data_IF_626382994850
#
_entry.id   IF_626382994850
#
_cell.length_a   1.000
_cell.length_b   1.000
_cell.length_c   1.000
_cell.angle_alpha   90.00
_cell.angle_beta   90.00
_cell.angle_gamma   90.00
#
_symmetry.space_group_name_H-M   'P 1'
#
loop_
_entity.id
_entity.type
_entity.pdbx_description
1 polymer ?
#
# COMPACT_ATOMS: atom_id res chain seq x y z
N UNK A 1 -11.90 -9.00 -11.61
CA UNK A 1 -11.53 -7.46 -11.12
C UNK A 1 -10.36 -6.53 -11.80
N UNK A 2 -9.97 -7.20 -12.82
CA UNK A 2 -8.69 -7.00 -13.79
C UNK A 2 -9.02 -6.13 -14.81
N UNK A 3 -10.26 -5.80 -15.16
CA UNK A 3 -11.07 -4.94 -16.07
C UNK A 3 -10.93 -3.42 -15.65
N UNK A 4 -10.88 -2.59 -16.97
CA UNK A 4 -10.71 -0.96 -16.88
C UNK A 4 -11.98 -0.54 -16.41
N UNK A 5 -13.15 -1.23 -16.54
CA UNK A 5 -14.45 -1.14 -15.92
C UNK A 5 -14.65 -1.36 -14.46
N UNK A 6 -13.86 -2.21 -13.81
CA UNK A 6 -14.15 -2.32 -12.44
C UNK A 6 -13.41 -1.42 -11.91
N UNK A 7 -11.99 -1.11 -12.21
CA UNK A 7 -11.15 0.39 -12.25
C UNK A 7 -12.01 1.42 -11.89
N UNK A 8 -12.59 1.72 -12.77
CA UNK A 8 -13.32 3.32 -13.14
C UNK A 8 -14.39 3.24 -11.86
N UNK A 9 -15.19 1.95 -11.39
CA UNK A 9 -16.49 2.43 -10.23
C UNK A 9 -16.15 0.93 -9.55
N UNK A 10 -15.68 0.78 -8.94
CA UNK A 10 -15.40 -0.36 -7.88
C UNK A 10 -16.26 -0.42 -6.91
N UNK A 11 -16.96 0.23 -6.40
CA UNK A 11 -18.26 0.76 -6.01
C UNK A 11 -19.26 0.44 -6.33
N UNK A 12 -19.77 0.75 -7.82
CA UNK A 12 -20.95 -0.14 -7.73
C UNK A 12 -20.59 -1.52 -8.65
N UNK A 13 -19.80 -2.20 -8.88
CA UNK A 13 -19.46 -3.60 -8.91
C UNK A 13 -19.48 -4.31 -7.76
N UNK A 14 -18.54 -4.10 -6.57
CA UNK A 14 -19.04 -4.80 -5.08
C UNK A 14 -20.45 -4.20 -4.75
N UNK A 15 -21.39 -3.27 -5.16
CA UNK A 15 -22.90 -3.57 -4.73
C UNK A 15 -23.60 -4.27 -5.33
N UNK A 16 -22.90 -4.11 -6.91
CA UNK A 16 -24.14 -5.78 -7.60
C UNK A 16 -23.34 -7.41 -6.68
N UNK A 17 -22.42 -6.95 -6.48
CA UNK A 17 -21.50 -8.36 -6.49
C UNK A 17 -22.44 -8.67 -4.78
N UNK A 18 -22.79 -8.22 -4.35
CA UNK A 18 -23.40 -8.26 -2.91
C UNK A 18 -24.68 -8.32 -2.99
N UNK A 19 -25.16 -7.43 -3.78
CA UNK A 19 -26.98 -7.99 -4.15
C UNK A 19 -27.06 -9.45 -4.73
N UNK A 20 -25.88 -9.59 -5.41
CA UNK A 20 -25.90 -11.38 -6.24
C UNK A 20 -25.65 -12.63 -5.37
N UNK A 21 -24.49 -12.09 -4.56
CA UNK A 21 -23.79 -13.09 -3.62
C UNK A 21 -23.67 -12.90 -2.37
N UNK A 22 -24.02 -12.15 -1.46
CA UNK A 22 -23.85 -11.87 -0.43
C UNK A 22 -22.66 -11.21 -0.24
N UNK A 23 -22.03 -11.90 1.17
CA UNK A 23 -20.37 -11.45 2.23
C UNK A 23 -19.57 -12.39 0.88
N UNK A 24 -19.39 -12.97 0.18
CA UNK A 24 -18.53 -13.95 -0.30
C UNK A 24 -19.11 -14.49 -2.05
N UNK A 25 -18.15 -14.08 -2.47
CA UNK A 25 -18.26 -13.31 -4.27
C UNK A 25 -17.21 -14.26 -5.23
N UNK A 26 -17.52 -15.09 -6.07
CA UNK A 26 -16.66 -15.84 -6.98
C UNK A 26 -16.25 -14.55 -8.23
N UNK A 27 -14.82 -14.97 -8.06
CA UNK A 27 -14.20 -13.88 -8.70
C UNK A 27 -12.77 -14.59 -9.63
N UNK A 28 -12.43 -13.97 -10.65
CA UNK A 28 -10.98 -14.27 -11.29
C UNK A 28 -9.79 -12.94 -10.98
N UNK A 29 -9.09 -13.36 -10.38
CA UNK A 29 -8.04 -12.36 -10.27
C UNK A 29 -7.23 -11.86 -11.29
N UNK A 30 -7.04 -12.90 -12.29
CA UNK A 30 -6.32 -12.98 -13.78
C UNK A 30 -7.19 -13.31 -15.07
N UNK A 31 -7.21 -13.48 -15.81
CA UNK A 31 -7.87 -14.45 -16.84
C UNK A 31 -7.77 -16.21 -16.28
N UNK A 32 -8.41 -17.11 -16.02
CA UNK A 32 -8.39 -18.35 -15.67
C UNK A 32 -7.80 -18.77 -14.02
N UNK A 33 -7.69 -17.87 -13.21
CA UNK A 33 -7.08 -17.33 -11.90
C UNK A 33 -8.35 -17.46 -11.02
N UNK A 34 -9.27 -17.93 -10.62
CA UNK A 34 -10.12 -18.45 -9.69
C UNK A 34 -10.03 -17.97 -8.51
N UNK A 35 -10.49 -17.08 -7.88
CA UNK A 35 -10.71 -16.69 -6.05
C UNK A 35 -12.17 -16.44 -5.51
N UNK A 36 -12.02 -16.29 -3.99
CA UNK A 36 -13.47 -15.99 -3.23
C UNK A 36 -13.00 -14.42 -2.86
N UNK A 37 -13.52 -13.47 -3.24
CA UNK A 37 -13.22 -11.82 -2.60
C UNK A 37 -14.58 -11.78 -1.73
N UNK A 38 -14.26 -11.71 -0.29
CA UNK A 38 -14.60 -11.17 0.44
C UNK A 38 -14.97 -10.15 0.77
N UNK A 39 -16.58 -9.61 0.84
CA UNK A 39 -17.42 -8.13 0.70
C UNK A 39 -17.84 -7.58 1.67
N UNK A 40 -17.72 -8.76 2.84
CA UNK A 40 -18.63 -8.60 3.94
C UNK A 40 -17.67 -8.45 5.02
N UNK A 41 -18.15 -7.44 5.83
CA UNK A 41 -16.85 -7.25 7.22
C UNK A 41 -16.60 -7.71 8.19
N UNK A 42 -18.01 -8.55 8.68
CA UNK A 42 -17.71 -9.21 9.96
C UNK A 42 -16.96 -10.44 9.33
N UNK A 43 -17.44 -11.28 8.40
CA UNK A 43 -16.87 -12.07 7.46
C UNK A 43 -15.53 -12.07 7.51
N UNK A 44 -14.89 -10.82 6.86
CA UNK A 44 -13.39 -10.24 6.80
C UNK A 44 -12.64 -10.48 8.05
N UNK A 45 -13.17 -9.69 9.10
CA UNK A 45 -12.81 -10.27 10.31
C UNK A 45 -12.66 -11.62 10.42
N UNK A 46 -13.52 -12.48 10.80
CA UNK A 46 -13.43 -13.80 11.00
C UNK A 46 -12.53 -14.67 10.60
N UNK A 47 -12.35 -14.57 9.19
CA UNK A 47 -11.68 -14.91 8.50
C UNK A 47 -9.96 -14.76 8.51
N UNK A 48 -9.62 -13.20 8.55
CA UNK A 48 -8.57 -12.65 9.00
C UNK A 48 -7.88 -13.23 10.79
N UNK A 49 -8.62 -13.51 11.26
CA UNK A 49 -8.61 -13.98 12.45
C UNK A 49 -8.49 -15.14 13.12
N UNK A 50 -8.44 -15.77 11.85
CA UNK A 50 -8.49 -17.14 11.80
C UNK A 50 -7.44 -18.22 10.93
N UNK A 51 -6.19 -17.83 11.38
CA UNK A 51 -4.72 -17.88 10.76
C UNK A 51 -4.60 -19.48 10.34
N UNK A 52 -4.97 -20.80 11.41
CA UNK A 52 -5.09 -22.05 11.51
C UNK A 52 -5.52 -22.15 10.21
N UNK A 53 -7.03 -22.21 10.37
CA UNK A 53 -7.78 -22.48 8.63
C UNK A 53 -7.50 -21.94 8.07
N UNK A 54 -7.21 -20.21 7.78
CA UNK A 54 -7.32 -18.90 6.37
C UNK A 54 -5.57 -18.74 6.62
N UNK A 55 -4.55 -19.67 6.50
CA UNK A 55 -2.86 -19.16 6.34
C UNK A 55 -2.79 -18.18 5.21
N UNK A 56 -2.35 -17.25 5.34
CA UNK A 56 -1.61 -16.59 4.41
C UNK A 56 -0.53 -17.14 3.51
N UNK A 57 -0.61 -18.70 3.39
CA UNK A 57 0.83 -19.53 2.71
C UNK A 57 0.41 -19.97 1.25
N UNK A 58 0.75 -19.49 0.15
CA UNK A 58 0.57 -19.81 -1.44
C UNK A 58 1.49 -21.14 -1.81
N UNK A 59 1.87 -21.36 -1.06
CA UNK A 59 3.04 -22.91 -1.32
C UNK A 59 2.37 -24.15 -2.56
N UNK A 60 1.00 -24.09 -1.39
CA UNK A 60 0.13 -25.04 -2.06
C UNK A 60 -0.50 -24.99 -3.55
N UNK A 61 -1.08 -23.65 -3.10
CA UNK A 61 -2.19 -23.01 -4.60
C UNK A 61 -0.63 -22.53 -6.03
N UNK A 62 0.08 -21.78 -5.18
CA UNK A 62 0.97 -21.49 -6.63
C UNK A 62 1.90 -22.65 -7.71
N UNK A 63 1.54 -24.40 -6.78
CA UNK A 63 1.76 -25.40 -7.78
C UNK A 63 0.69 -25.45 -8.80
N UNK A 64 -0.41 -25.36 -8.62
CA UNK A 64 -1.61 -25.23 -9.12
C UNK A 64 -1.85 -24.43 -10.85
N UNK A 65 -1.30 -23.45 -10.67
CA UNK A 65 -1.22 -22.25 -11.75
C UNK A 65 0.09 -22.22 -12.73
N UNK A 66 -0.03 -22.14 -13.96
CA UNK A 66 0.54 -21.74 -14.89
C UNK A 66 2.01 -21.13 -14.75
N UNK A 67 3.45 -20.99 -14.82
CA UNK A 67 4.27 -20.35 -14.33
C UNK A 67 4.17 -18.71 -15.14
N UNK A 68 3.51 -18.61 -15.96
CA UNK A 68 3.47 -17.23 -16.73
C UNK A 68 1.89 -16.94 -16.25
N UNK A 69 1.65 -17.17 -14.86
CA UNK A 69 0.43 -16.38 -14.57
C UNK A 69 0.42 -15.16 -13.80
N UNK A 70 -0.17 -14.05 -14.68
CA UNK A 70 0.67 -12.80 -14.22
C UNK A 70 0.31 -12.37 -13.37
N UNK A 71 -0.36 -12.57 -12.23
CA UNK A 71 -0.38 -12.14 -10.69
C UNK A 71 0.67 -13.20 -9.66
N UNK A 72 1.16 -14.28 -10.20
CA UNK A 72 1.74 -15.16 -9.31
C UNK A 72 3.14 -14.66 -8.91
N UNK A 73 3.81 -13.62 -9.44
CA UNK A 73 4.79 -12.72 -8.67
C UNK A 73 4.58 -11.83 -7.72
N UNK A 74 3.60 -11.52 -7.66
CA UNK A 74 2.38 -10.59 -6.67
C UNK A 74 1.98 -11.89 -5.40
N UNK A 75 1.57 -12.87 -5.37
CA UNK A 75 1.31 -13.92 -4.83
C UNK A 75 2.20 -15.21 -4.61
N UNK A 76 3.07 -15.42 -4.70
CA UNK A 76 3.94 -16.48 -4.68
C UNK A 76 4.32 -16.61 -3.33
N UNK A 77 4.76 -17.44 -2.94
CA UNK A 77 5.47 -17.47 -1.42
C UNK A 77 7.11 -16.58 -1.82
N UNK A 78 7.46 -16.15 -0.66
CA UNK A 78 8.77 -15.81 -0.39
C UNK A 78 8.97 -16.05 1.28
N UNK A 79 10.30 -16.12 1.59
CA UNK A 79 11.00 -15.98 3.17
C UNK A 79 10.57 -14.86 3.57
N UNK A 80 9.35 -14.33 3.85
CA UNK A 80 8.86 -13.09 4.20
C UNK A 80 7.56 -13.62 5.29
N UNK A 81 6.95 -12.09 6.08
CA UNK A 81 5.96 -12.17 6.97
C UNK A 81 4.88 -11.77 6.23
N UNK A 82 4.80 -11.82 4.79
CA UNK A 82 3.55 -11.33 3.84
C UNK A 82 2.93 -12.50 3.57
N UNK A 83 3.74 -14.09 3.38
CA UNK A 83 3.37 -15.12 2.38
C UNK A 83 3.70 -16.15 3.20
N UNK A 84 3.51 -16.42 4.43
CA UNK A 84 4.05 -17.63 5.41
C UNK A 84 3.25 -17.17 6.61
N UNK A 85 2.58 -19.00 7.08
CA UNK A 85 1.94 -18.57 8.02
C UNK A 85 2.51 -19.44 9.49
N UNK A 86 1.74 -19.54 10.88
CA UNK A 86 2.39 -20.07 12.08
C UNK A 86 3.69 -19.57 12.54
N UNK A 87 4.16 -20.22 13.05
CA UNK A 87 5.87 -20.60 13.47
C UNK A 87 6.56 -19.36 12.67
N UNK A 88 6.79 -19.75 11.21
CA UNK A 88 7.35 -19.23 9.95
C UNK A 88 7.02 -17.18 9.96
N UNK A 89 5.86 -17.21 9.83
CA UNK A 89 4.95 -16.54 9.90
C UNK A 89 5.52 -15.25 11.68
N UNK A 90 5.36 -15.88 12.23
CA UNK A 90 5.73 -15.01 13.56
C UNK A 90 6.60 -14.97 13.90
N UNK A 91 7.78 -15.51 13.58
CA UNK A 91 9.51 -15.02 13.59
C UNK A 91 9.74 -14.14 12.90
N UNK A 92 8.94 -13.90 11.53
CA UNK A 92 9.38 -12.90 10.49
C UNK A 92 8.22 -11.31 11.12
N UNK A 93 7.67 -11.84 11.67
CA UNK A 93 6.55 -10.74 12.19
C UNK A 93 7.23 -10.19 13.12
N UNK A 94 7.79 -10.88 14.35
CA UNK A 94 8.28 -10.29 15.47
C UNK A 94 10.15 -9.26 14.83
N UNK A 95 10.23 -9.85 14.25
CA UNK A 95 11.67 -9.23 13.43
C UNK A 95 11.52 -7.67 12.55
N UNK A 96 10.32 -7.50 11.93
CA UNK A 96 9.94 -6.37 11.37
C UNK A 96 9.32 -5.60 11.72
N UNK A 97 8.07 -5.92 12.84
CA UNK A 97 7.77 -5.13 13.74
C UNK A 97 8.40 -4.70 15.15
N UNK A 98 9.42 -5.23 15.16
CA UNK A 98 10.78 -4.18 16.22
C UNK A 98 11.13 -3.78 15.53
N UNK A 99 11.70 -3.79 13.82
CA UNK A 99 12.24 -3.03 13.24
C UNK A 99 11.62 -1.71 12.78
N UNK A 100 10.38 -1.92 12.72
CA UNK A 100 9.76 -0.84 12.54
C UNK A 100 9.01 0.24 13.62
N UNK A 101 8.84 -0.38 14.47
CA UNK A 101 8.65 0.24 16.01
C UNK A 101 10.03 1.13 16.26
N UNK A 102 10.93 0.24 15.83
CA UNK A 102 12.24 1.42 16.62
C UNK A 102 12.53 2.89 15.94
N UNK A 103 11.19 3.00 14.53
CA UNK A 103 11.55 4.13 13.89
C UNK A 103 11.14 5.42 14.83
N UNK A 104 12.03 6.39 15.03
CA UNK A 104 11.54 7.97 15.55
C UNK A 104 10.48 8.59 15.11
N UNK A 105 9.26 8.74 15.44
CA UNK A 105 8.02 9.45 14.26
C UNK A 105 8.67 10.87 14.60
N UNK A 106 9.36 11.30 15.87
CA UNK A 106 9.78 12.44 15.56
C UNK A 106 10.73 13.00 14.34
N UNK A 107 12.03 12.45 14.47
CA UNK A 107 12.72 12.61 13.06
C UNK A 107 12.06 12.05 11.70
N UNK A 108 11.29 11.41 11.63
CA UNK A 108 10.86 11.12 10.18
C UNK A 108 10.11 12.21 9.72
N UNK A 109 9.42 13.19 10.83
CA UNK A 109 8.36 14.01 10.22
C UNK A 109 9.54 15.72 10.36
N UNK A 110 10.60 15.42 10.31
CA UNK A 110 11.61 16.41 9.88
C UNK A 110 12.17 15.91 8.13
N UNK A 111 12.42 14.64 8.52
CA UNK A 111 12.87 13.68 7.08
C UNK A 111 12.19 14.15 6.16
N UNK A 112 10.54 14.15 6.03
CA UNK A 112 9.74 13.84 4.70
C UNK A 112 9.97 15.66 4.57
N UNK A 113 9.57 16.47 5.50
CA UNK A 113 10.45 17.91 5.19
C UNK A 113 11.12 17.96 4.31
N UNK A 114 12.35 17.37 4.36
CA UNK A 114 13.57 17.68 4.11
C UNK A 114 13.82 16.95 2.59
N UNK A 115 12.91 16.14 2.52
CA UNK A 115 12.57 15.31 1.06
C UNK A 115 11.58 16.49 0.20
N UNK A 116 10.51 16.98 1.07
CA UNK A 116 9.01 17.28 0.28
C UNK A 116 9.22 18.84 -0.45
N UNK A 117 10.16 19.55 1.00
CA UNK A 117 10.57 20.99 0.45
C UNK A 117 11.49 20.68 -1.02
N UNK A 118 12.72 20.11 -1.45
CA UNK A 118 13.49 20.32 -2.76
C UNK A 118 12.28 19.36 -3.90
N UNK A 119 11.73 18.40 -3.10
CA UNK A 119 10.57 17.74 -4.71
C UNK A 119 9.70 19.29 -5.07
N UNK A 120 9.37 19.96 -4.05
CA UNK A 120 7.82 20.85 -4.61
C UNK A 120 9.14 22.12 -6.00
N UNK A 121 10.26 21.83 -5.29
CA UNK A 121 11.16 23.35 -5.29
C UNK A 121 11.16 22.96 -6.88
N UNK A 122 11.42 21.21 -7.41
CA UNK A 122 11.27 21.35 -8.42
C UNK A 122 10.72 21.75 -9.93
N UNK A 123 8.81 21.79 -9.57
CA UNK A 123 7.84 22.24 -10.50
C UNK A 123 7.34 23.27 -9.70
N UNK A 124 7.40 24.42 -8.74
CA UNK A 124 6.29 25.41 -8.06
C UNK A 124 6.75 26.64 -8.89
N UNK A 125 7.77 26.78 -9.92
CA UNK A 125 7.56 27.70 -10.81
C UNK A 125 7.19 27.17 -12.42
N UNK A 126 6.74 26.17 -12.22
CA UNK A 126 6.19 25.74 -13.81
C UNK A 126 4.48 26.18 -13.64
N UNK A 127 3.99 26.43 -12.60
CA UNK A 127 2.64 26.30 -12.44
C UNK A 127 1.99 25.42 -12.55
N UNK A 128 2.73 24.09 -13.17
CA UNK A 128 1.42 22.60 -13.58
C UNK A 128 2.52 21.60 -12.91
N UNK A 129 2.47 20.23 -12.72
CA UNK A 129 2.55 19.34 -12.26
C UNK A 129 2.01 17.85 -12.08
N UNK A 130 2.25 16.62 -12.47
CA UNK A 130 1.57 15.64 -11.98
C UNK A 130 2.26 15.13 -11.03
N UNK A 131 1.52 15.13 -9.98
CA UNK A 131 1.45 14.93 -8.26
C UNK A 131 1.84 13.02 -8.36
N UNK A 132 1.66 12.23 -9.27
CA UNK A 132 2.02 11.22 -9.11
C UNK A 132 3.94 10.98 -9.22
N UNK A 133 4.19 11.21 -10.37
CA UNK A 133 5.57 11.24 -10.73
C UNK A 133 6.02 12.27 -10.22
N UNK A 134 6.04 13.48 -9.77
CA UNK A 134 6.67 14.05 -9.30
C UNK A 134 6.35 14.76 -8.06
N UNK A 135 5.83 13.92 -7.23
CA UNK A 135 6.10 14.56 -5.85
C UNK A 135 5.52 13.14 -4.94
N UNK A 136 4.75 12.01 -5.64
CA UNK A 136 4.17 11.23 -4.54
C UNK A 136 5.11 9.72 -4.34
N UNK A 137 5.47 9.43 -5.36
CA UNK A 137 6.62 8.45 -5.79
C UNK A 137 7.65 8.91 -5.13
N UNK A 138 8.48 9.99 -5.62
CA UNK A 138 9.80 9.93 -5.47
C UNK A 138 10.26 10.45 -3.93
N UNK A 139 8.86 11.30 -3.48
CA UNK A 139 8.68 11.25 -1.84
C UNK A 139 8.80 9.83 -1.13
N UNK A 140 7.76 9.35 -1.33
CA UNK A 140 7.33 7.54 -0.59
C UNK A 140 9.01 7.19 -0.99
N UNK A 141 9.32 6.59 -2.26
CA UNK A 141 10.73 6.11 -2.46
C UNK A 141 11.74 6.92 -1.69
N UNK A 142 12.26 8.31 -1.90
CA UNK A 142 13.25 8.84 -0.48
C UNK A 142 13.22 8.24 0.71
N UNK A 143 12.09 8.39 1.20
CA UNK A 143 11.57 8.74 2.51
C UNK A 143 12.01 6.90 3.18
N UNK A 144 11.51 5.82 1.78
CA UNK A 144 11.74 4.60 2.72
C UNK A 144 13.18 4.03 2.62
N UNK A 145 13.78 5.05 1.82
CA UNK A 145 15.29 4.48 1.49
C UNK A 145 16.10 5.13 2.89
N UNK A 146 15.56 6.36 3.53
CA UNK A 146 15.97 7.21 4.75
C UNK A 146 16.03 6.24 5.60
N UNK A 147 14.13 5.54 5.81
CA UNK A 147 14.48 4.67 7.17
C UNK A 147 14.45 3.31 6.95
N UNK A 148 15.03 2.94 6.17
CA UNK A 148 15.82 1.89 5.53
C UNK A 148 17.42 1.51 5.83
N UNK A 149 18.08 3.03 5.76
CA UNK A 149 19.48 3.30 5.98
C UNK A 149 20.35 2.96 4.37
N UNK A 150 19.52 3.40 3.30
CA UNK A 150 20.37 2.61 2.24
C UNK A 150 20.43 4.26 1.72
N UNK A 151 21.96 4.03 1.26
CA UNK A 151 22.53 5.44 0.65
C UNK A 151 22.28 5.77 -0.97
N UNK A 152 22.33 6.93 -1.65
CA UNK A 152 21.80 7.04 -3.02
C UNK A 152 22.64 6.32 -3.98
N UNK A 153 23.80 5.60 -3.94
CA UNK A 153 23.94 4.91 -4.73
C UNK A 153 23.22 3.73 -5.11
N UNK A 154 23.39 3.06 -3.83
CA UNK A 154 21.96 1.85 -3.46
C UNK A 154 21.23 1.98 -4.27
N UNK A 155 20.47 2.97 -3.60
CA UNK A 155 19.06 3.51 -3.77
C UNK A 155 18.57 3.64 -5.09
N UNK A 156 19.80 4.28 -6.09
CA UNK A 156 19.79 4.08 -7.51
C UNK A 156 19.64 3.18 -7.95
N UNK A 157 20.26 1.48 -7.56
CA UNK A 157 19.76 0.37 -8.04
C UNK A 157 18.61 -0.16 -7.47
N UNK A 158 18.13 -0.13 -6.40
CA UNK A 158 17.07 -0.09 -6.02
C UNK A 158 15.49 0.54 -6.87
N UNK A 159 16.02 1.74 -7.24
CA UNK A 159 14.94 2.33 -8.05
C UNK A 159 15.42 2.28 -9.37
N UNK A 160 16.20 1.44 -10.06
CA UNK A 160 16.16 1.03 -11.60
C UNK A 160 15.69 -0.38 -11.02
N UNK A 161 16.27 -1.13 -10.48
CA UNK A 161 15.28 -2.54 -10.23
C UNK A 161 13.88 -2.20 -10.17
N UNK A 162 13.22 -1.25 -9.66
CA UNK A 162 11.82 -1.17 -9.63
C UNK A 162 11.19 -1.16 -10.95
N UNK A 163 12.03 -0.05 -11.64
CA UNK A 163 11.55 0.75 -13.20
C UNK A 163 11.73 -0.46 -14.07
N UNK A 164 12.66 -1.52 -13.61
CA UNK A 164 12.59 -2.30 -15.01
C UNK A 164 11.54 -3.28 -14.90
N UNK A 165 11.15 -3.85 -12.91
CA UNK A 165 10.28 -4.56 -13.36
C UNK A 165 8.55 -4.14 -13.81
N UNK A 166 8.89 -2.66 -13.94
CA UNK A 166 7.36 -1.96 -14.45
C UNK A 166 7.19 -2.05 -15.84
N UNK A 167 8.40 -1.77 -16.20
CA UNK A 167 8.63 -2.08 -18.21
C UNK A 167 8.08 -3.45 -18.71
N UNK A 168 8.22 -4.46 -17.56
CA UNK A 168 8.07 -5.63 -17.82
C UNK A 168 9.44 -6.74 -18.67
N UNK A 169 10.62 -6.06 -17.74
CA UNK A 169 11.56 -6.88 -17.94
C UNK A 169 12.08 -8.22 -17.63
N UNK A 170 12.74 -8.95 -17.62
CA UNK A 170 12.62 -10.67 -17.46
C UNK A 170 12.80 -10.63 -16.43
N UNK A 171 11.82 -11.28 -15.26
CA UNK A 171 11.91 -11.29 -14.22
C UNK A 171 12.67 -11.67 -13.13
N UNK A 172 13.62 -12.86 -13.65
CA UNK A 172 14.82 -13.08 -13.19
C UNK A 172 16.05 -12.50 -13.39
N UNK A 173 15.97 -11.79 -14.12
CA UNK A 173 17.14 -9.79 -14.44
C UNK A 173 16.71 -9.18 -13.09
N UNK A 174 15.30 -8.72 -13.37
CA UNK A 174 14.52 -7.45 -12.55
C UNK A 174 15.25 -8.03 -10.79
N UNK A 175 14.58 -9.40 -10.30
CA UNK A 175 14.78 -10.04 -9.41
C UNK A 175 16.50 -9.84 -9.16
N UNK A 176 17.55 -10.33 -10.01
CA UNK A 176 18.95 -10.04 -9.31
C UNK A 176 19.93 -8.51 -9.25
N UNK A 177 19.15 -7.61 -10.43
CA UNK A 177 19.61 -6.47 -10.14
C UNK A 177 18.81 -6.23 -8.63
N UNK A 178 17.83 -6.27 -8.06
CA UNK A 178 17.31 -5.59 -6.89
C UNK A 178 17.50 -6.49 -5.91
N UNK A 179 17.63 -7.82 -5.88
CA UNK A 179 18.28 -8.60 -4.32
C UNK A 179 19.65 -8.26 -4.67
N UNK A 180 20.56 -8.12 -5.51
CA UNK A 180 21.52 -7.90 -5.57
C UNK A 180 22.03 -6.42 -4.54
N UNK A 181 21.54 -5.09 -5.21
CA UNK A 181 21.29 -3.90 -4.49
C UNK A 181 20.61 -4.07 -3.07
N UNK A 182 19.88 -4.94 -2.42
CA UNK A 182 19.62 -4.84 -1.22
C UNK A 182 20.67 -6.00 -0.45
N UNK A 183 21.04 -6.84 -1.07
CA UNK A 183 22.45 -7.49 -0.42
C UNK A 183 23.56 -6.92 -0.15
N UNK A 184 23.98 -6.05 -1.25
CA UNK A 184 25.30 -4.72 -1.56
C UNK A 184 24.36 -4.19 0.14
N UNK A 185 22.97 -3.66 0.58
CA UNK A 185 22.66 -2.82 1.65
C UNK A 185 23.16 -3.39 2.76
N UNK A 186 22.81 -5.13 2.76
CA UNK A 186 22.72 -5.80 3.60
C UNK A 186 24.33 -5.51 4.41
N UNK A 187 25.01 -5.93 3.46
CA UNK A 187 26.47 -6.17 3.63
C UNK A 187 26.83 -4.74 4.28
N UNK A 188 26.94 -3.51 3.59
CA UNK A 188 27.57 -2.30 4.02
C UNK A 188 26.83 -2.43 5.74
N UNK A 189 25.43 -2.30 6.04
CA UNK A 189 24.70 -2.45 7.21
C UNK A 189 25.17 -3.24 8.41
N UNK A 190 25.98 -4.35 7.72
CA UNK A 190 26.83 -5.49 8.99
C UNK A 190 28.22 -4.21 9.44
N UNK A 191 28.57 -3.66 8.38
CA UNK A 191 30.01 -3.39 8.41
C UNK A 191 30.43 -1.43 9.02
N UNK A 192 28.76 -1.49 9.20
CA UNK A 192 28.29 0.43 9.28
C UNK A 192 26.90 0.33 9.74
N UNK A 193 26.67 0.02 10.64
CA UNK A 193 25.47 -0.14 11.45
C UNK A 193 24.73 1.12 11.75
N UNK A 194 23.65 1.32 11.39
CA UNK A 194 23.11 2.74 11.85
C UNK A 194 21.78 2.49 12.80
N UNK A 195 21.17 3.90 12.82
CA UNK A 195 19.33 3.79 13.43
C UNK A 195 18.59 3.79 12.52
N UNK A 196 18.55 2.07 11.89
CA UNK A 196 17.85 2.36 10.07
C UNK A 196 17.03 0.98 10.33
N UNK A 197 16.44 0.46 9.81
CA UNK A 197 15.81 -0.61 9.67
C UNK A 197 16.17 -2.21 9.29
N UNK A 198 16.99 -1.76 8.68
CA UNK A 198 18.39 -2.94 8.42
C UNK A 198 19.23 -2.80 8.94
N UNK A 199 19.64 -2.26 9.72
CA UNK A 199 20.38 -2.59 10.91
C UNK A 199 19.64 -3.66 12.05
N UNK A 200 18.56 -2.89 12.28
CA UNK A 200 17.79 -3.84 13.37
C UNK A 200 17.10 -4.94 12.87
N UNK A 201 16.98 -5.15 11.72
CA UNK A 201 16.58 -6.66 11.21
C UNK A 201 18.01 -7.14 11.69
N UNK A 202 19.20 -6.96 11.20
CA UNK A 202 20.23 -7.57 11.85
C UNK A 202 20.93 -8.28 12.90
N UNK A 203 20.30 -7.51 13.72
CA UNK A 203 20.69 -6.90 15.21
C UNK A 203 19.92 -8.32 15.80
N UNK A 204 18.16 -8.46 15.45
CA UNK A 204 17.13 -9.07 15.84
C UNK A 204 17.46 -10.58 16.36
N UNK A 205 17.43 -11.28 17.20
CA UNK A 205 17.05 -12.37 18.20
C UNK A 205 16.69 -13.31 17.18
N UNK A 206 15.91 -13.02 16.35
CA UNK A 206 15.30 -14.23 14.97
C UNK A 206 16.54 -14.68 13.84
N UNK A 207 17.37 -14.10 14.27
CA UNK A 207 18.35 -14.69 13.27
C UNK A 207 18.60 -14.77 11.58
N UNK A 208 17.75 -13.78 11.39
CA UNK A 208 17.21 -13.96 9.87
C UNK A 208 18.56 -14.21 8.78
N UNK A 209 18.73 -15.28 8.12
CA UNK A 209 19.67 -15.19 6.88
C UNK A 209 19.42 -14.59 5.91
N UNK A 210 20.52 -13.97 4.60
CA UNK A 210 20.67 -13.11 4.06
C UNK A 210 19.56 -13.22 3.28
N UNK A 211 18.84 -14.45 2.37
CA UNK A 211 17.79 -14.33 2.00
C UNK A 211 16.42 -14.20 2.01
N UNK A 212 16.35 -14.37 3.60
CA UNK A 212 15.39 -13.97 4.46
C UNK A 212 14.83 -12.25 5.05
N UNK A 213 16.89 -11.74 4.49
CA UNK A 213 16.72 -9.97 5.28
C UNK A 213 16.19 -9.69 3.65
N UNK A 214 16.53 -10.39 2.98
CA UNK A 214 16.76 -9.41 1.62
C UNK A 214 14.98 -9.14 1.14
N UNK A 215 14.36 -10.66 1.71
CA UNK A 215 13.11 -10.51 1.44
C UNK A 215 11.86 -9.69 2.53
N UNK A 216 12.33 -9.31 3.55
CA UNK A 216 11.96 -8.37 4.53
C UNK A 216 12.41 -7.44 3.94
N UNK A 217 13.43 -6.27 2.90
CA UNK A 217 13.81 -5.15 2.55
C UNK A 217 12.74 -5.34 1.18
N UNK A 218 12.78 -6.60 0.31
CA UNK A 218 11.60 -6.46 -0.68
C UNK A 218 10.00 -6.32 -0.24
N UNK A 219 9.83 -6.60 0.55
CA UNK A 219 8.58 -6.50 1.60
C UNK A 219 8.26 -5.02 1.78
N UNK A 220 9.50 -4.14 2.30
CA UNK A 220 9.45 -2.73 2.72
C UNK A 220 9.36 -2.43 1.80
N UNK A 221 9.51 -2.02 0.29
CA UNK A 221 9.73 -1.19 -0.69
C UNK A 221 8.30 -1.64 -1.14
N UNK A 222 8.29 -3.05 -1.55
CA UNK A 222 6.62 -3.53 -2.56
C UNK A 222 5.69 -3.16 -1.47
N UNK A 223 5.59 -3.45 -0.49
CA UNK A 223 4.09 -3.20 0.50
C UNK A 223 4.32 -1.30 1.05
N UNK A 224 5.48 -0.60 0.64
CA UNK A 224 5.40 0.83 1.33
C UNK A 224 5.47 1.68 0.19
N UNK A 225 5.73 1.39 -0.78
CA UNK A 225 6.04 2.78 -1.97
C UNK A 225 4.14 2.62 -2.20
N UNK A 226 3.96 1.87 -3.37
CA UNK A 226 2.79 2.10 -3.94
C UNK A 226 1.73 2.20 -3.06
N UNK A 227 0.93 1.45 -1.91
CA UNK A 227 0.15 1.83 -1.05
C UNK A 227 0.24 3.68 -0.96
N UNK A 228 1.56 3.74 -0.06
CA UNK A 228 1.80 5.14 0.84
C UNK A 228 1.77 6.09 -0.42
N UNK A 229 2.03 6.30 -1.51
CA UNK A 229 1.89 7.20 -3.13
C UNK A 229 0.48 6.90 -3.29
N UNK A 230 -0.26 6.05 -3.46
CA UNK A 230 -1.57 6.38 -3.65
C UNK A 230 -2.39 6.36 -2.72
N UNK A 231 -2.09 6.40 -1.44
CA UNK A 231 -3.08 7.23 -0.06
C UNK A 231 -2.56 8.60 -0.47
N UNK A 232 -1.47 8.88 -0.20
CA UNK A 232 -1.12 10.72 -0.59
C UNK A 232 -2.32 10.74 -2.03
N UNK A 233 -2.10 10.72 -3.09
CA UNK A 233 -2.91 10.96 -3.99
C UNK A 233 -4.59 11.04 -4.22
N UNK A 234 -5.00 9.92 -3.38
CA UNK A 234 -6.23 9.71 -3.84
C UNK A 234 -6.93 10.24 -2.33
N UNK A 235 -5.86 10.62 -1.07
CA UNK A 235 -6.57 11.98 -0.21
C UNK A 235 -6.55 12.69 -1.09
N UNK A 236 -5.31 13.79 -1.34
CA UNK A 236 -5.10 15.05 -2.41
C UNK A 236 -6.29 15.37 -2.98
N UNK A 237 -6.73 13.77 -4.24
CA UNK A 237 -7.91 13.81 -4.87
C UNK A 237 -9.05 14.16 -4.12
N UNK A 238 -9.58 13.39 -2.87
CA UNK A 238 -10.63 14.03 -2.08
C UNK A 238 -11.02 15.26 -1.66
N UNK A 239 -9.55 15.78 -1.08
CA UNK A 239 -9.32 17.17 -0.77
C UNK A 239 -9.50 18.25 -1.62
N UNK A 240 -9.80 18.14 -2.71
CA UNK A 240 -9.08 19.11 -3.88
C UNK A 240 -10.80 19.21 -4.81
N UNK A 241 -11.15 17.87 -4.34
CA UNK A 241 -12.50 17.69 -5.26
C UNK A 241 -14.20 18.09 -4.08
N UNK A 242 -13.60 17.45 -3.05
CA UNK A 242 -14.52 18.14 -2.06
C UNK A 242 -14.82 18.96 -1.69
N UNK A 243 -15.91 19.82 -1.71
CA UNK A 243 -16.34 21.33 -1.19
C UNK A 243 -16.17 21.59 0.15
N UNK A 244 -15.96 20.11 0.93
CA UNK A 244 -16.07 20.76 2.60
C UNK A 244 -14.71 20.80 2.98
N UNK A 245 -13.82 20.29 2.02
CA UNK A 245 -11.76 20.73 2.16
C UNK A 245 -11.84 22.25 1.52
N UNK A 246 -12.18 22.72 0.58
CA UNK A 246 -11.60 23.98 0.30
C UNK A 246 -12.39 25.15 1.35
N UNK A 247 -12.76 24.73 2.22
CA UNK A 247 -12.80 26.12 3.10
C UNK A 247 -14.35 27.19 2.78
N UNK A 248 -15.05 26.24 2.03
CA UNK A 248 -16.17 27.23 1.36
C UNK A 248 -17.88 26.86 1.93
N UNK A 249 -17.71 26.23 2.84
CA UNK A 249 -18.40 25.87 3.92
C UNK A 249 -18.37 26.28 5.28
N UNK A 250 -19.62 26.71 6.08
CA UNK A 250 -19.02 27.58 7.48
C UNK A 250 -19.36 26.84 8.19
N UNK A 251 -17.97 27.18 9.30
CA UNK A 251 -17.28 25.66 9.96
C UNK A 251 -15.74 25.89 9.78
N UNK A 252 -15.13 25.02 10.47
CA UNK A 252 -13.80 24.38 10.00
C UNK A 252 -13.35 23.62 9.53
N UNK A 253 -12.78 23.98 8.10
CA UNK A 253 -12.71 22.94 7.27
C UNK A 253 -11.86 21.52 7.77
N UNK A 254 -12.61 20.89 7.41
CA UNK A 254 -11.82 19.24 8.02
C UNK A 254 -10.56 19.31 7.65
N UNK A 255 -9.08 18.66 8.68
CA UNK A 255 -7.88 18.61 8.48
C UNK A 255 -7.30 17.87 7.46
N UNK A 256 -6.62 17.34 7.17
CA UNK A 256 -5.51 16.37 6.37
C UNK A 256 -6.06 15.07 7.08
N UNK A 257 -5.83 14.94 8.33
CA UNK A 257 -5.90 13.82 9.18
C UNK A 257 -7.32 13.54 8.71
N UNK A 258 -8.22 14.53 8.93
CA UNK A 258 -9.85 13.77 8.47
C UNK A 258 -9.84 13.13 6.93
N UNK A 259 -9.48 13.95 6.05
CA UNK A 259 -9.36 13.38 4.86
C UNK A 259 -8.98 11.90 4.75
N UNK A 260 -7.71 11.34 5.49
CA UNK A 260 -7.20 10.46 5.12
C UNK A 260 -8.04 8.81 6.24
N UNK A 261 -8.60 9.64 7.29
CA UNK A 261 -9.57 8.68 7.87
C UNK A 261 -10.85 8.50 6.90
N UNK A 262 -11.47 9.20 6.41
CA UNK A 262 -12.19 8.75 5.29
C UNK A 262 -11.91 8.32 4.20
N UNK A 263 -10.81 8.45 4.02
CA UNK A 263 -9.88 7.61 2.56
C UNK A 263 -9.80 6.34 2.76
N UNK A 264 -9.11 5.81 4.16
CA UNK A 264 -9.41 4.90 4.56
C UNK A 264 -10.16 4.10 5.07
N UNK A 265 -11.49 4.71 4.97
CA UNK A 265 -12.77 3.60 4.84
C UNK A 265 -13.46 3.70 3.43
N UNK A 266 -13.41 5.12 2.71
CA UNK A 266 -14.38 4.55 1.85
C UNK A 266 -13.73 4.09 0.46
N UNK A 267 -12.28 4.51 0.48
CA UNK A 267 -11.27 4.34 -0.89
C UNK A 267 -10.05 4.29 -0.70
N UNK A 268 -9.96 2.99 0.21
CA UNK A 268 -8.09 2.89 0.53
C UNK A 268 -7.41 2.25 -0.57
N UNK A 269 -6.36 2.87 -0.51
CA UNK A 269 -5.22 2.52 -1.24
C UNK A 269 -5.32 1.19 -1.77
N UNK A 270 -4.91 -0.31 -0.94
CA UNK A 270 -5.26 -1.45 -1.26
C UNK A 270 -6.60 -1.73 -1.05
N UNK A 271 -7.29 -1.79 -2.36
CA UNK A 271 -8.50 -1.63 -2.03
C UNK A 271 -8.93 -3.29 -1.67
N UNK A 272 -7.93 -4.54 -2.26
CA UNK A 272 -8.22 -5.80 -2.64
C UNK A 272 -7.02 -6.70 -1.78
N UNK A 273 -6.16 -7.02 -0.75
CA UNK A 273 -5.14 -7.17 -0.55
C UNK A 273 -4.94 -8.31 -0.01
N UNK A 274 -5.65 -8.15 1.07
CA UNK A 274 -5.18 -9.46 1.81
C UNK A 274 -5.58 -10.63 1.68
N UNK A 275 -4.68 -11.50 1.24
CA UNK A 275 -4.82 -13.09 0.96
C UNK A 275 -4.55 -14.26 1.71
N UNK A 276 -5.66 -15.41 1.67
CA UNK A 276 -5.39 -16.40 2.56
C UNK A 276 -5.81 -17.62 1.83
N UNK A 277 -5.82 -18.66 2.05
CA UNK A 277 -5.72 -20.05 1.70
C UNK A 277 -6.29 -21.13 2.72
N UNK A 278 -7.65 -21.27 2.26
CA UNK A 278 -8.34 -22.48 3.01
C UNK A 278 -7.50 -23.93 3.40
N UNK A 279 -6.96 -24.34 4.43
CA UNK A 279 -6.14 -25.62 4.28
C UNK A 279 -7.34 -26.80 4.12
N UNK A 280 -8.33 -26.61 3.95
CA UNK A 280 -9.57 -27.68 3.51
C UNK A 280 -10.69 -27.15 2.89
N UNK A 281 -11.88 -27.55 2.42
CA UNK A 281 -12.84 -27.19 2.34
C UNK A 281 -13.74 -26.34 3.39
N UNK A 282 -14.14 -24.91 3.37
CA UNK A 282 -14.40 -24.58 4.72
C UNK A 282 -15.73 -23.82 4.27
N UNK A 283 -16.75 -24.39 4.62
CA UNK A 283 -17.67 -23.73 5.09
C UNK A 283 -18.52 -22.15 5.55
N UNK A 284 -18.38 -21.28 5.15
CA UNK A 284 -18.37 -19.73 5.15
C UNK A 284 -19.47 -18.86 5.02
N UNK A 285 -20.27 -18.75 5.66
CA UNK A 285 -21.75 -18.41 5.47
C UNK A 285 -22.51 -18.46 4.22
N UNK A 286 -22.94 -20.11 4.15
CA UNK A 286 -23.88 -20.93 3.22
C UNK A 286 -22.85 -21.00 2.36
N UNK A 287 -21.45 -20.61 1.76
CA UNK A 287 -20.88 -20.86 0.48
C UNK A 287 -19.67 -21.66 1.18
N UNK A 288 -19.74 -22.81 0.44
CA UNK A 288 -18.13 -23.47 0.03
C UNK A 288 -16.44 -22.91 -0.27
N UNK A 289 -15.88 -22.69 0.59
CA UNK A 289 -14.44 -21.98 -0.07
C UNK A 289 -13.67 -23.42 -0.16
N UNK A 290 -12.53 -23.19 -1.57
CA UNK A 290 -12.63 -24.55 -1.63
C UNK A 290 -11.07 -24.36 -1.32
N UNK A 291 -10.78 -25.70 -1.05
CA UNK A 291 -8.71 -26.00 -0.40
C UNK A 291 -8.29 -25.41 -1.45
N UNK A 292 -7.27 -24.45 -0.74
CA UNK A 292 -5.85 -24.12 -1.23
C UNK A 292 -6.05 -22.50 -2.78
N UNK A 293 -7.38 -22.31 -2.59
CA UNK A 293 -7.62 -21.44 -3.23
C UNK A 293 -7.57 -20.03 -2.93
N UNK A 294 -7.22 -19.23 -3.24
CA UNK A 294 -6.84 -17.63 -2.83
C UNK A 294 -9.07 -16.96 -2.13
N UNK A 295 -8.40 -16.70 -1.11
CA UNK A 295 -9.33 -15.91 -0.51
C UNK A 295 -9.16 -14.58 -0.11
N UNK A 296 -9.83 -13.30 -0.87
CA UNK A 296 -9.21 -12.08 -0.95
C UNK A 296 -9.92 -11.23 -0.45
N UNK A 297 -9.68 -10.50 0.78
CA UNK A 297 -10.29 -9.17 1.54
C UNK A 297 -10.18 -8.28 0.60
N UNK A 298 -11.37 -7.57 0.57
CA UNK A 298 -11.73 -6.45 -0.10
C UNK A 298 -11.69 -5.38 1.41
N UNK A 299 -10.54 -4.86 1.83
CA UNK A 299 -10.93 -3.80 2.20
C UNK A 299 -11.63 -2.66 1.66
N UNK A 300 -12.00 -2.36 1.15
CA UNK A 300 -12.61 -1.27 0.09
C UNK A 300 -14.04 -1.55 0.17
N UNK A 301 -14.68 -2.73 0.16
CA UNK A 301 -15.91 -3.24 0.12
C UNK A 301 -16.67 -3.70 1.28
N UNK A 302 -15.26 -4.35 2.28
CA UNK A 302 -15.96 -4.47 3.66
C UNK A 302 -16.11 -3.33 4.41
N UNK A 303 -15.20 -2.15 4.12
CA UNK A 303 -15.53 -1.17 4.75
C UNK A 303 -16.38 -0.17 4.18
N UNK A 304 -16.97 -0.19 3.27
CA UNK A 304 -18.75 0.15 2.52
C UNK A 304 -19.20 -0.91 2.97
N UNK A 305 -19.35 -1.74 3.70
CA UNK A 305 -20.36 -2.81 4.50
C UNK A 305 -21.60 -2.00 4.85
N UNK A 306 -22.85 -2.36 4.00
CA UNK A 306 -23.97 -1.46 4.78
C UNK A 306 -24.48 -2.19 6.47
N UNK A 307 -23.72 -3.11 6.26
CA UNK A 307 -23.99 -3.64 8.15
C UNK A 307 -23.57 -2.87 8.90
N UNK A 308 -22.26 -2.43 8.62
CA UNK A 308 -21.71 -1.38 9.56
C UNK A 308 -21.24 0.23 9.23
N UNK A 309 -21.77 0.20 8.09
CA UNK A 309 -21.52 1.43 7.17
C UNK A 309 -22.63 3.13 8.16
N UNK A 310 -21.93 3.94 8.51
CA UNK A 310 -23.55 5.00 9.04
C UNK A 310 -23.08 6.17 8.59
N UNK A 311 -21.80 6.14 7.57
CA UNK A 311 -21.59 7.59 7.32
C UNK A 311 -21.04 8.85 7.65
N UNK A 312 -20.49 8.54 9.20
CA UNK A 312 -19.81 9.11 9.77
C UNK A 312 -18.31 8.53 10.54
N UNK A 313 -17.43 9.35 9.58
CA UNK A 313 -15.87 8.67 9.78
C UNK A 313 -15.41 9.62 11.46
N UNK A 314 -16.00 10.63 11.36
CA UNK A 314 -15.48 11.12 12.43
C UNK A 314 -14.95 10.40 13.75
N UNK A 315 -13.32 10.41 14.17
CA UNK A 315 -12.60 9.70 14.81
C UNK A 315 -13.06 7.75 15.16
N UNK A 316 -13.47 7.96 13.85
CA UNK A 316 -13.81 6.18 13.27
C UNK A 316 -12.49 5.25 12.88
N UNK A 317 -11.74 4.58 13.57
CA UNK A 317 -11.15 3.91 12.94
C UNK A 317 -11.10 2.32 12.73
N UNK A 318 -12.37 1.85 12.87
CA UNK A 318 -12.16 0.59 12.76
C UNK A 318 -12.44 0.05 11.10
N UNK A 319 -12.47 0.55 10.33
CA UNK A 319 -11.92 0.62 8.61
C UNK A 319 -10.31 -0.84 8.69
N UNK A 320 -10.75 -1.59 7.81
CA UNK A 320 -9.93 -2.45 7.32
C UNK A 320 -8.80 -2.46 6.66
N UNK A 321 -8.58 -0.78 6.16
CA UNK A 321 -7.47 -0.32 5.44
C UNK A 321 -6.09 -1.30 5.40
N UNK A 322 -5.67 -1.09 7.16
CA UNK A 322 -4.76 -1.27 7.20
C UNK A 322 -4.60 -3.19 7.88
N UNK A 323 -5.00 -3.99 7.35
CA UNK A 323 -6.06 -4.83 7.44
C UNK A 323 -5.86 -5.47 8.94
N UNK A 324 -6.16 -7.02 9.22
CA UNK A 324 -6.83 -7.18 10.94
C UNK A 324 -5.74 -8.53 11.11
N UNK A 325 -5.91 -9.07 12.36
CA UNK A 325 -5.56 -9.99 12.77
C UNK A 325 -3.60 -10.33 12.44
N UNK A 326 -3.05 -11.49 12.44
CA UNK A 326 -1.88 -11.30 12.46
C UNK A 326 -0.61 -10.91 11.27
N UNK A 327 -1.92 -10.43 10.19
CA UNK A 327 -0.77 -10.31 9.22
C UNK A 327 -1.28 -8.39 9.04
N UNK A 328 -2.30 -7.89 9.79
CA UNK A 328 -2.40 -6.23 9.92
C UNK A 328 -0.92 -5.67 9.65
N UNK A 329 -1.35 -4.23 9.13
CA UNK A 329 0.01 -3.91 9.20
C UNK A 329 0.70 -3.41 10.00
N UNK A 330 1.99 -3.52 9.70
CA UNK A 330 2.70 -2.89 11.32
C UNK A 330 3.31 -1.65 11.21
N UNK A 331 2.77 -0.51 10.16
CA UNK A 331 3.69 0.51 9.84
C UNK A 331 2.37 1.55 9.48
N UNK A 332 1.81 1.16 10.32
CA UNK A 332 0.03 1.85 10.00
C UNK A 332 0.89 3.59 10.01
N UNK A 333 1.47 3.81 11.54
CA UNK A 333 1.81 4.87 12.18
C UNK A 333 2.31 5.82 11.41
N UNK A 334 3.52 4.79 10.95
CA UNK A 334 4.67 5.46 9.92
C UNK A 334 3.92 6.09 8.68
N UNK A 335 3.29 5.01 8.13
CA UNK A 335 2.56 5.24 6.70
C UNK A 335 1.96 6.35 6.97
N UNK A 336 0.83 6.72 8.03
CA UNK A 336 0.23 7.63 8.31
C UNK A 336 0.78 8.77 8.41
N UNK A 337 1.64 9.05 9.40
CA UNK A 337 2.52 10.17 9.81
C UNK A 337 2.84 10.89 8.39
N UNK A 338 3.44 9.79 7.66
CA UNK A 338 4.47 10.54 6.08
C UNK A 338 3.68 11.26 4.96
N UNK A 339 2.07 10.40 5.08
CA UNK A 339 1.39 10.44 3.97
C UNK A 339 0.52 12.13 4.41
N UNK A 340 0.35 12.37 6.19
CA UNK A 340 -0.64 13.41 6.58
C UNK A 340 0.93 14.59 6.26
N UNK A 341 2.44 14.53 6.81
CA UNK A 341 3.23 15.69 6.22
C UNK A 341 2.97 15.67 5.33
N UNK A 342 3.47 15.07 4.00
CA UNK A 342 3.61 15.53 2.72
C UNK A 342 2.69 16.04 2.19
N UNK A 343 1.07 15.58 2.83
CA UNK A 343 -0.03 16.47 2.12
C UNK A 343 0.03 18.33 2.74
N UNK A 344 0.23 17.74 3.67
CA UNK A 344 0.02 19.21 4.51
C UNK A 344 1.59 20.29 3.59
N UNK A 345 2.79 19.68 4.01
CA UNK A 345 4.10 20.36 2.78
C UNK A 345 3.33 21.12 1.94
N UNK A 346 2.76 19.83 0.92
CA UNK A 346 2.01 20.19 -0.14
C UNK A 346 0.93 21.36 -0.01
N UNK A 347 0.40 21.17 0.64
CA UNK A 347 -0.48 22.39 0.65
C UNK A 347 -0.52 23.38 1.52
N UNK A 348 0.86 23.70 1.89
CA UNK A 348 1.00 24.66 2.78
C UNK A 348 2.05 25.63 1.42
N UNK A 349 2.46 25.04 0.96
CA UNK A 349 3.82 25.57 0.14
C UNK A 349 2.57 25.89 -1.57
N UNK A 350 1.57 25.64 -1.68
CA UNK A 350 0.77 25.43 -3.26
C UNK A 350 -0.42 25.55 -2.47
N UNK A 351 -1.19 26.07 -1.76
CA UNK A 351 -2.41 26.50 -1.19
C UNK A 351 -3.44 26.68 -2.20
N UNK A 352 -3.07 27.31 -3.43
CA UNK A 352 -4.19 27.17 -4.40
C UNK A 352 -3.68 26.18 -5.91
N UNK A 353 -3.38 25.30 -5.44
CA UNK A 353 -3.47 23.86 -6.42
C UNK A 353 -4.47 23.62 -6.34
N UNK A 354 -5.14 22.98 -7.49
CA UNK A 354 -6.28 22.80 -7.93
C UNK A 354 -6.06 21.50 -9.08
N UNK A 355 -6.92 20.72 -9.51
CA UNK A 355 -7.10 19.27 -11.02
C UNK A 355 -6.76 20.58 -12.06
N UNK A 356 -5.99 19.96 -12.60
CA UNK A 356 -5.84 20.45 -14.21
C UNK A 356 -6.91 20.19 -14.91
N UNK A 357 -7.58 19.03 -14.33
CA UNK A 357 -9.16 18.28 -15.62
C UNK A 357 -10.16 18.17 -14.29
N UNK A 358 -11.04 17.95 -14.86
CA UNK A 358 -12.40 17.39 -14.35
C UNK A 358 -11.75 15.78 -13.55
N UNK A 359 -12.45 15.76 -12.35
CA UNK A 359 -11.85 14.44 -11.89
C UNK A 359 -12.31 13.25 -12.28
N UNK A 360 -13.81 13.36 -13.65
CA UNK A 360 -13.89 12.33 -14.60
C UNK A 360 -13.05 11.52 -15.18
N UNK A 361 -11.89 12.46 -16.13
CA UNK A 361 -11.22 12.51 -16.70
C UNK A 361 -9.46 11.48 -16.25
N UNK A 362 -9.95 11.53 -14.93
CA UNK A 362 -9.07 11.03 -14.21
C UNK A 362 -8.61 9.18 -14.72
N UNK A 363 -7.82 9.17 -14.86
CA UNK A 363 -7.85 7.85 -15.12
C UNK A 363 -7.03 6.32 -14.26
N UNK A 364 -7.98 5.96 -13.64
CA UNK A 364 -7.39 4.56 -12.83
C UNK A 364 -7.17 2.93 -13.52
N UNK A 365 -5.96 3.10 -12.51
CA UNK A 365 -5.53 2.00 -13.58
C UNK A 365 -6.06 0.43 -13.31
N UNK A 366 -6.01 -0.13 -14.17
CA UNK A 366 -6.55 -1.54 -14.18
C UNK A 366 -5.90 -2.62 -12.86
N UNK A 367 -6.11 -3.00 -12.26
CA UNK A 367 -5.51 -3.95 -10.94
C UNK A 367 -6.32 -4.71 -10.04
N UNK A 368 -6.33 -6.04 -9.71
CA UNK A 368 -7.59 -6.67 -8.72
C UNK A 368 -6.93 -5.98 -7.32
N UNK A 369 -6.14 -5.65 -6.81
CA UNK A 369 -5.29 -5.06 -5.85
C UNK A 369 -5.49 -4.00 -5.21
N UNK A 370 -5.31 -2.82 -6.20
CA UNK A 370 -4.69 -1.50 -5.88
C UNK A 370 -6.01 -0.68 -6.61
N UNK A 371 -5.87 0.53 -5.65
CA UNK A 371 -7.11 1.69 -6.11
C UNK A 371 -6.09 2.71 -6.39
N UNK A 372 -5.80 3.05 -7.80
CA UNK A 372 -4.54 3.85 -8.16
C UNK A 372 -4.59 4.59 -9.27
N UNK A 373 -4.17 5.90 -9.26
CA UNK A 373 -4.06 6.62 -10.40
C UNK A 373 -3.56 6.65 -11.04
N UNK A 374 -3.33 6.73 -12.67
CA UNK A 374 -2.60 6.39 -13.73
C UNK A 374 -1.08 7.93 -13.77
N UNK A 375 -1.93 9.15 -13.46
CA UNK A 375 -1.82 10.61 -13.17
C UNK A 375 -1.98 11.36 -12.57
N UNK A 376 -2.11 12.11 -12.11
CA UNK A 376 -2.80 13.30 -11.22
C UNK A 376 -2.00 14.72 -11.82
N UNK A 377 -2.89 15.30 -12.56
CA UNK A 377 -2.31 16.53 -13.43
C UNK A 377 -3.07 17.58 -11.99
N UNK A 378 -2.29 18.74 -11.99
CA UNK A 378 -2.46 19.70 -11.10
C UNK A 378 -1.87 20.92 -11.80
N UNK A 379 -2.74 22.02 -11.65
CA UNK A 379 -2.28 23.24 -11.62
C UNK A 379 -2.19 24.16 -10.56
N UNK A 380 -1.62 25.34 -10.18
CA UNK A 380 -1.34 26.40 -9.46
C UNK A 380 -0.97 27.71 -9.49
N UNK A 381 -0.74 28.60 -8.92
CA UNK A 381 -0.16 30.35 -8.99
C UNK A 381 1.86 29.49 -9.08
N UNK A 382 2.46 30.43 -9.97
CA UNK A 382 3.93 30.15 -10.11
C UNK A 382 4.29 30.78 -8.47
N UNK A 383 5.04 29.86 -7.62
CA UNK A 383 5.72 30.71 -6.76
C UNK A 383 7.20 30.58 -6.41
N UNK A 384 8.03 31.20 -6.16
CA UNK A 384 9.65 30.74 -5.85
C UNK A 384 9.51 29.73 -5.38
N UNK A 385 11.18 28.90 -5.23
CA UNK A 385 11.27 27.72 -4.22
C UNK A 385 11.27 28.62 -3.30
N UNK A 386 10.74 27.52 -2.40
CA UNK A 386 11.13 27.37 -0.90
C UNK A 386 12.26 27.39 -0.12
N UNK A 387 12.58 28.20 1.08
CA UNK A 387 13.69 28.21 1.43
C UNK A 387 13.85 26.98 2.81
N UNK A 388 14.64 25.95 2.62
CA UNK A 388 15.10 24.81 3.48
C UNK A 388 15.66 25.64 4.70
N UNK A 389 14.92 25.61 5.82
CA UNK A 389 15.52 26.09 7.51
C UNK A 389 16.30 25.00 8.38
#
# INVERSE_FOLDING_TARGET
MYSEEFATDPHHAYREMRRQYGSLVPVELSPGVPATLVIGYHTAVRISNDPDHFPADPRTWQQSVPADCPILPMLEWRPNALRSAGLEHARYRQANAAAIDGIDLHALHSAVEEVAVPLINTFCEDGAADLISQYAFPLTFAVLNSIAGCPPDIGQQVAYGMAAMFEGVDADKVNAIFGGALFDLITLKRAEPGDDITTRLLAHPANLADAELINQLVTLYGAGIEPLQNLMANTLLLMLTDPRFAGNVPGAAPSTKDALNELLFTDPPLANFSVTYPRQPTLIDGVWLPAHQPVVISMSACNNDPAIHDGDYTDNHSHLAWGTGPHACPAKSVAYLVANNAIDQLLDALPEIRLACSADQLVWRPGAFHRALATMPVVFPKSPPLTVF
#
